data_IF_047288269534
#
_entry.id   IF_047288269534
#
_cell.length_a   1.000
_cell.length_b   1.000
_cell.length_c   1.000
_cell.angle_alpha   90.00
_cell.angle_beta   90.00
_cell.angle_gamma   90.00
#
_symmetry.space_group_name_H-M   'P 1'
#
loop_
_entity.id
_entity.type
_entity.pdbx_description
1 polymer ?
#
# COMPACT_ATOMS: atom_id res chain seq x y z
N UNK A 1 3.46 43.97 6.04
CA UNK A 1 2.03 43.38 5.91
C UNK A 1 1.90 42.13 6.27
N UNK A 2 1.28 41.31 6.85
CA UNK A 2 0.88 39.84 7.46
C UNK A 2 0.15 39.54 6.42
N UNK A 3 0.48 38.97 5.00
CA UNK A 3 -0.39 38.43 3.85
C UNK A 3 -1.31 37.43 4.26
N UNK A 4 -0.84 36.88 5.38
CA UNK A 4 -2.04 35.76 5.91
C UNK A 4 -2.41 35.88 7.32
N UNK A 5 -3.85 35.68 8.28
CA UNK A 5 -3.43 35.96 9.52
C UNK A 5 -3.28 34.27 10.21
N UNK A 6 -3.54 34.57 11.68
CA UNK A 6 -3.48 33.11 12.14
C UNK A 6 -4.40 31.98 11.78
N UNK A 7 -3.77 31.05 10.99
CA UNK A 7 -4.47 29.65 11.16
C UNK A 7 -4.81 28.92 12.32
N UNK A 8 -5.80 28.71 12.92
CA UNK A 8 -6.98 28.18 13.81
C UNK A 8 -7.38 26.88 13.62
N UNK A 9 -7.80 26.59 12.40
CA UNK A 9 -8.81 25.33 11.82
C UNK A 9 -8.69 25.45 10.31
N UNK A 10 -9.46 24.29 10.11
CA UNK A 10 -9.51 23.73 8.66
C UNK A 10 -10.90 24.81 8.16
N UNK A 11 -10.31 24.80 6.83
CA UNK A 11 -11.69 25.14 5.87
C UNK A 11 -12.69 24.56 6.02
N UNK A 12 -12.62 23.08 6.14
CA UNK A 12 -13.53 21.67 6.11
C UNK A 12 -13.30 21.59 7.56
N UNK A 13 -14.74 21.60 8.31
CA UNK A 13 -14.59 20.31 9.23
C UNK A 13 -13.80 18.72 8.72
N UNK A 14 -13.17 18.32 9.83
CA UNK A 14 -12.89 16.99 9.64
C UNK A 14 -14.24 15.71 9.87
N UNK A 15 -14.16 14.76 9.04
CA UNK A 15 -15.21 13.92 8.37
C UNK A 15 -14.23 12.98 9.05
N UNK A 16 -14.90 12.37 10.54
CA UNK A 16 -14.04 11.32 10.87
C UNK A 16 -14.43 10.06 10.68
N UNK A 17 -15.34 9.48 9.79
CA UNK A 17 -15.38 8.25 8.68
C UNK A 17 -15.10 8.38 7.48
N UNK A 18 -14.39 9.10 6.94
CA UNK A 18 -13.58 9.52 5.61
C UNK A 18 -12.73 8.31 5.88
N UNK A 19 -12.46 7.65 4.46
CA UNK A 19 -11.87 6.89 4.42
C UNK A 19 -11.22 6.81 2.86
N UNK A 20 -9.77 6.93 3.43
CA UNK A 20 -9.23 6.47 1.47
C UNK A 20 -8.76 5.81 1.93
N UNK A 21 -7.62 5.45 0.37
CA UNK A 21 -7.31 4.25 -0.12
C UNK A 21 -6.03 3.60 0.87
N UNK A 22 -5.14 4.73 1.49
CA UNK A 22 -3.89 4.14 1.82
C UNK A 22 -4.09 3.38 3.34
N UNK A 23 -5.18 4.05 4.38
CA UNK A 23 -5.11 2.58 5.07
C UNK A 23 -5.97 1.44 4.89
N UNK A 24 -6.40 1.52 3.44
CA UNK A 24 -7.37 0.23 3.17
C UNK A 24 -6.01 -0.91 2.76
N UNK A 25 -4.79 0.25 1.73
CA UNK A 25 -4.03 -1.38 1.67
C UNK A 25 -3.61 -1.99 2.88
N UNK A 26 -2.75 -1.00 3.88
CA UNK A 26 -2.54 -1.51 5.06
C UNK A 26 -3.99 -2.63 5.90
N UNK A 27 -4.84 -2.52 6.01
CA UNK A 27 -6.06 -3.51 6.20
C UNK A 27 -5.75 -4.55 5.75
N UNK A 28 -5.87 -4.16 4.44
CA UNK A 28 -5.66 -5.70 3.70
C UNK A 28 -4.51 -6.98 4.19
N UNK A 29 -3.22 -6.08 4.17
CA UNK A 29 -2.32 -6.16 4.48
C UNK A 29 -2.03 -7.25 5.87
N UNK A 30 -2.75 -6.55 7.12
CA UNK A 30 -3.32 -7.23 8.36
C UNK A 30 -3.97 -8.55 8.37
N UNK A 31 -5.19 -8.28 7.70
CA UNK A 31 -6.14 -9.60 7.32
C UNK A 31 -5.58 -10.66 6.95
N UNK A 32 -4.87 -9.93 5.59
CA UNK A 32 -3.57 -11.73 5.50
C UNK A 32 -3.25 -11.92 6.33
N UNK A 33 -2.35 -11.01 6.85
CA UNK A 33 -1.56 -11.73 8.24
C UNK A 33 -2.33 -12.37 9.11
N UNK A 34 -3.37 -12.46 9.71
CA UNK A 34 -3.85 -13.03 10.59
C UNK A 34 -4.27 -14.32 10.32
N UNK A 35 -4.59 -14.33 8.87
CA UNK A 35 -4.72 -15.65 8.00
C UNK A 35 -3.85 -16.66 7.48
N UNK A 36 -2.57 -15.88 7.41
CA UNK A 36 -1.56 -16.87 6.51
C UNK A 36 -0.58 -17.17 8.03
N UNK A 37 -0.15 -16.10 8.75
CA UNK A 37 0.79 -16.33 9.77
C UNK A 37 1.86 -15.80 9.09
N UNK A 38 3.11 -16.04 9.45
CA UNK A 38 4.74 -15.88 9.31
C UNK A 38 4.96 -16.10 8.55
N UNK A 39 4.10 -16.94 7.52
CA UNK A 39 4.52 -17.71 5.93
C UNK A 39 3.66 -16.90 4.61
N UNK A 40 3.15 -15.19 5.10
CA UNK A 40 2.41 -14.76 4.26
C UNK A 40 3.26 -14.55 2.93
N UNK A 41 2.19 -14.51 1.87
CA UNK A 41 2.61 -14.03 0.69
C UNK A 41 2.00 -12.85 -0.08
N UNK A 42 3.14 -12.30 -1.05
CA UNK A 42 2.40 -11.29 -1.98
C UNK A 42 0.76 -11.96 -2.34
N UNK A 43 0.92 -12.81 -2.91
CA UNK A 43 -0.38 -13.55 -3.64
C UNK A 43 -1.83 -13.42 -2.39
N UNK A 44 -1.22 -13.83 -1.15
CA UNK A 44 -2.11 -13.73 0.25
C UNK A 44 -2.86 -12.23 0.13
N UNK A 45 -1.99 -11.37 0.18
CA UNK A 45 -2.30 -9.89 0.32
C UNK A 45 -3.08 -9.28 -0.85
N UNK A 46 -2.74 -9.55 -1.73
CA UNK A 46 -3.23 -9.15 -3.46
C UNK A 46 -4.85 -10.25 -3.30
N UNK A 47 -4.96 -11.25 -2.62
CA UNK A 47 -6.44 -11.79 -2.68
C UNK A 47 -7.16 -10.83 -1.48
N UNK A 48 -6.66 -10.15 -1.00
CA UNK A 48 -7.11 -9.13 -0.29
C UNK A 48 -7.60 -7.92 -0.71
N UNK A 49 -7.01 -7.77 -1.51
CA UNK A 49 -6.86 -6.52 -2.15
C UNK A 49 -8.17 -6.74 -3.53
N UNK A 50 -8.36 -7.63 -3.85
CA UNK A 50 -9.71 -8.26 -5.28
C UNK A 50 -10.53 -8.34 -4.49
N UNK A 51 -10.70 -8.64 -3.00
CA UNK A 51 -11.67 -9.07 -2.35
C UNK A 51 -12.74 -7.67 -1.65
N UNK A 52 -11.64 -6.72 -1.39
CA UNK A 52 -11.93 -5.98 -0.18
C UNK A 52 -11.95 -4.70 -1.22
N UNK A 53 -11.22 -4.35 -1.91
CA UNK A 53 -10.85 -2.73 -2.63
C UNK A 53 -11.37 -2.65 -3.68
N UNK A 54 -12.40 -1.20 -3.53
CA UNK A 54 -13.07 -1.23 -4.30
C UNK A 54 -12.94 -0.08 -5.11
N UNK A 55 -13.31 1.39 -5.45
CA UNK A 55 -12.99 2.22 -6.53
C UNK A 55 -12.28 2.91 -6.55
N UNK A 56 -11.94 3.29 -5.05
CA UNK A 56 -10.69 4.26 -4.84
C UNK A 56 -9.38 3.68 -4.35
N UNK A 57 -8.81 3.68 -5.94
CA UNK A 57 -7.35 3.03 -5.88
C UNK A 57 -6.83 4.12 -7.17
N UNK A 58 -5.58 4.37 -6.68
CA UNK A 58 -4.93 5.10 -7.82
C UNK A 58 -3.63 4.57 -8.72
N UNK A 59 -3.86 5.62 -9.96
CA UNK A 59 -1.85 5.29 -10.08
C UNK A 59 -1.70 3.91 -10.39
N UNK A 60 -0.55 3.46 -10.00
CA UNK A 60 0.25 1.99 -10.15
C UNK A 60 -1.26 0.92 -9.10
N UNK A 61 -1.72 1.60 -8.27
CA UNK A 61 -2.65 0.40 -7.50
C UNK A 61 -3.77 0.06 -8.21
N UNK A 62 -4.04 0.98 -8.78
CA UNK A 62 -5.38 1.06 -9.99
C UNK A 62 -5.20 -0.07 -11.14
N UNK A 63 -3.42 0.17 -11.19
CA UNK A 63 -3.23 -0.65 -12.77
C UNK A 63 -3.14 -2.12 -12.31
N UNK A 64 -2.42 -2.34 -11.30
CA UNK A 64 -2.28 -3.56 -10.71
C UNK A 64 -3.71 -4.39 -9.96
N UNK A 65 -4.72 -3.56 -9.47
CA UNK A 65 -5.83 -4.18 -9.07
C UNK A 65 -6.57 -4.68 -10.66
N UNK A 66 -6.67 -3.74 -11.61
CA UNK A 66 -6.73 -4.58 -12.65
C UNK A 66 -6.32 -5.88 -13.51
N UNK A 67 -5.07 -5.73 -13.20
CA UNK A 67 -4.46 -7.13 -13.41
C UNK A 67 -4.65 -8.37 -12.88
N UNK A 68 -4.59 -8.11 -11.40
CA UNK A 68 -5.23 -9.29 -10.52
C UNK A 68 -6.48 -9.43 -10.81
N UNK A 69 -7.27 -8.66 -11.30
CA UNK A 69 -8.67 -8.84 -11.59
C UNK A 69 -8.67 -9.88 -12.88
N UNK A 70 -7.34 -10.00 -13.96
CA UNK A 70 -7.55 -10.65 -14.95
C UNK A 70 -6.98 -12.34 -14.43
N UNK A 71 -6.48 -12.37 -13.41
CA UNK A 71 -5.50 -13.39 -12.69
C UNK A 71 -4.16 -13.37 -13.29
N UNK A 72 -3.43 -11.84 -13.40
CA UNK A 72 -2.14 -11.95 -13.65
C UNK A 72 -1.31 -11.28 -11.89
N UNK A 73 -0.88 -12.44 -11.73
CA UNK A 73 -0.19 -11.95 -10.18
C UNK A 73 0.54 -11.51 -9.57
N UNK A 74 1.16 -11.03 -8.77
CA UNK A 74 2.58 -10.22 -8.31
C UNK A 74 3.17 -11.45 -8.22
N UNK A 75 4.73 -10.82 -9.02
CA UNK A 75 4.71 -9.51 -9.29
C UNK A 75 4.50 -8.77 -10.53
N UNK A 76 4.21 -9.46 -11.89
CA UNK A 76 3.38 -9.46 -12.59
C UNK A 76 2.48 -8.09 -12.85
N UNK A 77 1.89 -8.42 -11.61
CA UNK A 77 0.57 -7.51 -11.84
C UNK A 77 0.93 -6.09 -11.61
N UNK A 78 2.21 -5.89 -11.27
CA UNK A 78 2.81 -4.47 -10.74
C UNK A 78 3.71 -3.96 -11.66
N UNK A 79 4.14 -4.73 -12.78
CA UNK A 79 4.29 -3.96 -14.19
C UNK A 79 3.97 -4.17 -15.34
N UNK A 80 2.61 -4.95 -15.79
CA UNK A 80 2.09 -5.26 -16.61
C UNK A 80 1.33 -4.20 -17.14
N UNK A 81 2.04 -3.59 -18.04
CA UNK A 81 0.83 -2.07 -18.46
C UNK A 81 1.23 -0.92 -17.46
N UNK A 82 2.16 -1.23 -16.63
CA UNK A 82 1.77 -0.40 -15.27
C UNK A 82 2.98 0.71 -15.99
N UNK A 83 2.90 2.01 -15.73
CA UNK A 83 3.81 3.24 -15.99
C UNK A 83 4.14 3.71 -14.79
N UNK A 84 3.49 3.22 -13.65
CA UNK A 84 3.45 3.94 -11.94
C UNK A 84 4.20 3.46 -11.24
N UNK A 85 4.84 2.26 -11.73
CA UNK A 85 5.37 1.01 -10.75
C UNK A 85 6.48 1.90 -9.53
N UNK A 86 7.01 2.97 -10.16
CA UNK A 86 8.21 3.85 -9.34
C UNK A 86 7.62 4.65 -8.91
N UNK A 87 6.14 4.72 -8.65
CA UNK A 87 5.53 5.96 -8.08
C UNK A 87 5.44 5.45 -6.32
N UNK A 88 4.93 6.38 -5.53
CA UNK A 88 5.04 6.42 -4.42
C UNK A 88 4.29 5.55 -3.50
N UNK A 89 3.16 5.00 -4.24
CA UNK A 89 1.94 4.17 -3.43
C UNK A 89 2.32 3.20 -2.90
N UNK A 90 3.60 2.58 -2.81
CA UNK A 90 4.26 1.61 -2.17
C UNK A 90 4.43 2.12 -0.64
N UNK A 91 5.42 2.99 -1.07
CA UNK A 91 6.42 4.00 0.28
C UNK A 91 4.70 4.00 1.38
N UNK A 92 3.77 5.07 0.91
CA UNK A 92 2.52 5.30 1.60
C UNK A 92 2.07 4.12 2.44
N UNK A 93 2.42 3.40 2.63
CA UNK A 93 1.18 2.02 2.80
C UNK A 93 2.32 1.37 3.90
N UNK A 94 3.44 1.77 4.07
CA UNK A 94 5.15 0.81 4.40
C UNK A 94 4.63 0.68 6.06
N UNK A 95 4.24 1.53 6.46
CA UNK A 95 4.51 1.88 8.18
C UNK A 95 4.09 0.49 8.72
N UNK A 96 2.74 -0.30 8.21
CA UNK A 96 2.16 -0.99 8.95
C UNK A 96 3.59 -2.58 9.28
N UNK A 97 4.40 -2.27 8.06
CA UNK A 97 5.72 -3.51 8.11
C UNK A 97 6.82 -3.47 9.35
N UNK A 98 6.81 -1.82 9.43
CA UNK A 98 7.35 -1.48 10.93
C UNK A 98 7.46 -1.81 11.97
N UNK A 99 5.50 -1.69 11.66
CA UNK A 99 5.05 -1.54 13.37
C UNK A 99 4.94 -2.77 13.96
N UNK A 100 4.50 -3.90 12.98
CA UNK A 100 4.56 -5.35 13.07
C UNK A 100 5.83 -5.87 14.01
N UNK A 101 7.03 -5.34 13.00
CA UNK A 101 8.55 -6.03 13.09
C UNK A 101 9.42 -5.05 14.17
N UNK A 102 8.84 -5.02 15.33
CA UNK A 102 9.98 -4.22 16.68
C UNK A 102 11.64 -5.01 16.64
N UNK A 103 12.18 -4.47 16.07
CA UNK A 103 13.40 -4.46 16.46
C UNK A 103 14.20 -5.47 15.44
N UNK A 104 13.04 -5.62 14.45
CA UNK A 104 13.51 -6.82 13.44
C UNK A 104 13.58 -6.16 12.09
N UNK A 105 14.16 -5.58 11.32
CA UNK A 105 14.13 -4.78 10.17
C UNK A 105 14.66 -5.64 9.05
N UNK A 106 14.46 -6.77 8.95
CA UNK A 106 14.96 -7.81 8.18
C UNK A 106 13.50 -8.60 7.74
N UNK A 107 12.98 -8.03 8.79
CA UNK A 107 10.87 -8.98 8.96
C UNK A 107 10.38 -8.06 8.07
N UNK A 108 10.52 -6.34 8.21
CA UNK A 108 9.23 -5.66 7.87
C UNK A 108 10.22 -5.58 6.46
N UNK A 109 11.04 -5.03 5.98
CA UNK A 109 12.07 -5.23 4.91
C UNK A 109 11.21 -6.63 3.62
N UNK A 110 11.17 -7.70 4.29
CA UNK A 110 10.59 -8.92 3.36
C UNK A 110 9.32 -8.35 3.61
N UNK A 111 8.52 -8.60 4.26
CA UNK A 111 7.23 -8.10 4.11
C UNK A 111 6.78 -6.69 3.66
N UNK A 112 7.67 -5.68 3.40
CA UNK A 112 7.53 -4.65 2.66
C UNK A 112 7.85 -4.91 0.72
N UNK A 113 8.72 -5.85 0.40
CA UNK A 113 9.12 -6.26 -0.70
C UNK A 113 8.03 -7.36 -1.23
N UNK A 114 7.56 -8.13 -0.53
CA UNK A 114 6.22 -8.32 -1.06
C UNK A 114 4.68 -8.26 -1.14
N UNK A 115 4.72 -7.13 -0.18
CA UNK A 115 3.40 -6.00 -0.38
C UNK A 115 3.74 -4.97 -1.51
N UNK A 116 5.22 -4.77 -2.00
CA UNK A 116 5.62 -3.40 -2.56
C UNK A 116 5.06 -4.62 -4.13
N UNK A 117 5.60 -5.72 -4.32
CA UNK A 117 5.51 -5.82 -5.32
C UNK A 117 4.32 -6.48 -6.00
N UNK A 118 2.74 -6.30 -4.99
CA UNK A 118 1.80 -6.49 -5.66
C UNK A 118 1.46 -4.94 -6.74
N UNK A 119 1.73 -4.09 -6.60
CA UNK A 119 1.71 -2.73 -7.54
C UNK A 119 2.77 -1.97 -8.23
N UNK A 120 3.76 -2.40 -7.69
CA UNK A 120 5.28 -1.60 -7.81
C UNK A 120 6.15 -2.31 -7.98
N UNK A 121 7.94 -1.56 -8.62
CA UNK A 121 8.90 -2.58 -8.86
C UNK A 121 9.78 -1.38 -8.88
N UNK A 122 11.04 -2.31 -8.70
CA UNK A 122 12.41 -1.24 -8.55
C UNK A 122 12.27 -0.12 -8.04
N UNK A 123 12.57 1.21 -8.03
CA UNK A 123 12.41 1.97 -6.99
C UNK A 123 11.26 2.00 -6.35
N UNK A 124 9.93 2.12 -6.43
CA UNK A 124 9.03 2.03 -5.85
C UNK A 124 8.86 0.75 -4.29
N UNK A 125 9.33 -0.10 -4.89
CA UNK A 125 9.66 -0.99 -3.82
C UNK A 125 10.71 -0.89 -2.74
N UNK A 126 11.35 -0.09 -3.81
CA UNK A 126 13.02 0.48 -2.91
C UNK A 126 12.40 1.45 -1.98
N UNK A 127 11.27 2.23 -2.44
CA UNK A 127 10.28 3.48 -1.10
C UNK A 127 9.55 2.85 -0.32
N UNK A 128 9.23 1.83 -0.13
CA UNK A 128 8.43 0.76 0.72
C UNK A 128 8.96 0.13 1.84
N UNK A 129 10.31 -0.62 1.40
CA UNK A 129 11.84 -0.66 1.91
C UNK A 129 12.19 0.00 2.89
N UNK A 130 12.52 1.41 2.54
CA UNK A 130 12.97 2.26 3.23
C UNK A 130 12.05 2.94 4.46
N UNK A 131 10.70 2.69 4.47
CA UNK A 131 9.89 3.31 5.23
C UNK A 131 10.00 2.01 5.89
N UNK A 132 9.58 1.23 5.77
CA UNK A 132 9.02 -0.29 6.84
C UNK A 132 10.46 -0.27 7.80
#
# INVERSE_FOLDING_TARGET
MQQYGTIDSYLKPVDVNYVNDDEMYEICALIALEKHGIDLSSKDIAKEWVDRLYNQTFTAERVALKNLKKGIEPPKSGITKNIWYDAIGAQMRADIWGQICPGCPRMAKYYAEIDGSISHAGIGIDGEVYIA
#
